data_IF_645202319081
#
_entry.id   IF_645202319081
#
_cell.length_a   1.000
_cell.length_b   1.000
_cell.length_c   1.000
_cell.angle_alpha   90.00
_cell.angle_beta   90.00
_cell.angle_gamma   90.00
#
_symmetry.space_group_name_H-M   'P 1'
#
loop_
_entity.id
_entity.type
_entity.pdbx_description
1 polymer ?
#
# COMPACT_ATOMS: atom_id res chain seq x y z
N UNK A 1 58.04 -38.57 2.18
CA UNK A 1 57.67 -37.21 3.02
C UNK A 1 56.53 -36.40 2.63
N UNK A 2 55.49 -36.66 2.83
CA UNK A 2 54.54 -36.06 1.77
C UNK A 2 54.17 -34.63 2.99
N UNK A 3 54.67 -33.00 1.64
CA UNK A 3 54.12 -32.11 1.65
C UNK A 3 52.71 -31.72 1.13
N UNK A 4 51.82 -30.83 1.95
CA UNK A 4 50.40 -30.80 2.01
C UNK A 4 50.27 -29.53 1.06
N UNK A 5 49.25 -29.77 0.23
CA UNK A 5 48.53 -28.51 -0.71
C UNK A 5 49.01 -27.34 -0.04
N UNK A 6 48.95 -26.70 -1.57
CA UNK A 6 48.53 -25.02 -1.62
C UNK A 6 47.95 -24.95 -2.80
N UNK A 7 46.66 -24.96 -3.06
CA UNK A 7 46.05 -24.02 -4.24
C UNK A 7 45.90 -22.84 -4.35
N UNK A 8 46.61 -22.37 -5.49
CA UNK A 8 46.19 -20.65 -5.04
C UNK A 8 45.24 -20.28 -5.49
N UNK A 9 44.54 -19.34 -4.77
CA UNK A 9 43.21 -19.13 -4.82
C UNK A 9 42.59 -17.32 -6.01
N UNK A 10 42.12 -18.75 -7.41
CA UNK A 10 42.28 -17.23 -8.41
C UNK A 10 41.04 -16.93 -7.64
N UNK A 11 41.05 -15.73 -7.27
CA UNK A 11 39.69 -15.12 -7.56
C UNK A 11 38.40 -14.93 -8.08
N UNK A 12 37.24 -15.38 -7.35
CA UNK A 12 35.88 -15.31 -7.58
C UNK A 12 35.87 -13.62 -8.10
N UNK A 13 35.85 -13.52 -9.65
CA UNK A 13 35.37 -12.13 -9.77
C UNK A 13 34.05 -11.79 -9.30
N UNK A 14 34.47 -10.73 -7.91
CA UNK A 14 33.38 -10.11 -7.28
C UNK A 14 32.52 -9.41 -8.39
N UNK A 15 30.91 -10.15 -8.55
CA UNK A 15 30.35 -9.39 -9.55
C UNK A 15 29.92 -7.49 -9.05
N UNK A 16 30.02 -6.69 -9.84
CA UNK A 16 29.98 -5.38 -9.49
C UNK A 16 28.51 -5.15 -8.70
N UNK A 17 28.93 -4.67 -7.37
CA UNK A 17 27.95 -4.58 -6.34
C UNK A 17 26.53 -3.97 -6.69
N UNK A 18 25.74 -5.09 -6.97
CA UNK A 18 24.29 -4.60 -6.67
C UNK A 18 24.18 -4.09 -5.46
N UNK A 19 23.98 -2.92 -5.30
CA UNK A 19 23.84 -1.96 -4.33
C UNK A 19 22.29 -2.65 -4.18
N UNK A 20 22.73 -3.27 -2.53
CA UNK A 20 21.58 -4.12 -1.74
C UNK A 20 20.55 -2.55 -1.91
N UNK A 21 19.17 -3.16 -2.48
CA UNK A 21 18.42 -2.50 -1.92
C UNK A 21 18.05 -3.00 -0.86
N UNK A 22 18.17 -2.40 0.45
CA UNK A 22 17.84 -2.42 2.02
C UNK A 22 16.02 -2.45 1.78
N UNK A 23 16.12 -4.33 1.95
CA UNK A 23 14.53 -4.19 1.80
C UNK A 23 13.81 -3.39 3.12
N UNK A 24 13.15 -2.26 3.14
CA UNK A 24 12.42 -2.28 4.46
C UNK A 24 11.14 -2.98 4.37
N UNK A 25 11.46 -3.40 6.14
CA UNK A 25 10.33 -4.43 6.24
C UNK A 25 8.50 -4.21 6.66
N UNK A 26 8.76 -2.52 6.41
CA UNK A 26 7.50 -1.47 6.48
C UNK A 26 6.99 -1.50 8.01
N UNK A 27 7.55 -2.52 8.75
CA UNK A 27 7.24 -2.59 10.87
C UNK A 27 8.07 -1.78 11.35
N UNK A 28 7.58 -0.71 12.43
CA UNK A 28 8.04 0.28 12.89
C UNK A 28 7.62 -0.17 14.34
N UNK A 29 9.05 -0.24 15.08
CA UNK A 29 8.71 -1.11 16.66
C UNK A 29 9.00 0.34 17.07
N UNK A 30 8.61 0.95 18.11
CA UNK A 30 8.92 2.13 18.78
C UNK A 30 8.71 2.51 19.92
N UNK A 31 9.19 3.25 20.93
CA UNK A 31 8.49 3.08 22.28
C UNK A 31 7.81 4.62 22.72
N UNK A 32 6.21 4.87 22.75
CA UNK A 32 6.42 5.85 23.04
C UNK A 32 5.93 6.53 24.27
N UNK A 33 6.00 7.64 24.86
CA UNK A 33 5.36 8.32 26.18
C UNK A 33 4.03 8.07 26.13
N UNK A 34 3.21 7.67 27.34
CA UNK A 34 1.89 7.92 27.39
C UNK A 34 1.18 9.12 26.81
N UNK A 35 1.49 10.15 26.97
CA UNK A 35 0.91 11.42 26.81
C UNK A 35 1.31 11.58 25.28
N UNK A 36 2.27 11.13 24.64
CA UNK A 36 2.52 11.54 22.83
C UNK A 36 1.28 10.31 22.36
N UNK A 37 1.33 9.35 22.93
CA UNK A 37 0.30 8.33 22.07
C UNK A 37 -1.01 8.29 22.74
N UNK A 38 -1.57 9.04 23.90
CA UNK A 38 -2.66 9.60 24.03
C UNK A 38 -2.62 11.07 22.95
N UNK A 39 -2.33 12.00 22.67
CA UNK A 39 -2.35 12.68 21.65
C UNK A 39 -2.93 12.35 20.46
N UNK A 40 -1.75 11.63 19.85
CA UNK A 40 -2.05 10.99 18.56
C UNK A 40 -3.25 10.57 18.40
N UNK A 41 -3.73 9.53 19.35
CA UNK A 41 -5.03 9.10 19.73
C UNK A 41 -6.17 9.66 19.23
N UNK A 42 -6.13 11.07 19.93
CA UNK A 42 -7.60 11.59 20.22
C UNK A 42 -7.49 12.69 18.69
N UNK A 43 -5.86 13.29 17.71
CA UNK A 43 -5.97 13.52 16.82
C UNK A 43 -6.84 12.50 15.77
N UNK A 44 -6.21 11.15 15.61
CA UNK A 44 -6.90 10.19 14.57
C UNK A 44 -7.91 10.32 14.59
N UNK A 45 -8.83 9.75 16.14
CA UNK A 45 -10.44 9.96 16.39
C UNK A 45 -11.13 11.16 15.66
N UNK A 46 -9.88 12.51 16.13
CA UNK A 46 -10.76 13.69 15.14
C UNK A 46 -11.02 13.59 13.57
N UNK A 47 -9.82 13.00 13.58
CA UNK A 47 -9.68 12.63 12.21
C UNK A 47 -10.72 11.41 10.90
N UNK A 48 -11.27 10.57 11.93
CA UNK A 48 -11.77 9.61 11.78
C UNK A 48 -11.30 7.99 11.17
N UNK A 49 -9.78 8.25 11.72
CA UNK A 49 -8.97 7.43 10.89
C UNK A 49 -8.43 6.37 12.03
N UNK A 50 -7.70 5.72 11.57
CA UNK A 50 -6.77 4.27 12.26
C UNK A 50 -5.53 5.52 12.83
N UNK A 51 -4.96 5.00 13.74
CA UNK A 51 -3.95 5.32 15.00
C UNK A 51 -2.54 5.27 13.70
N UNK A 52 -2.69 4.15 12.99
CA UNK A 52 -1.55 3.46 12.01
C UNK A 52 -1.17 4.23 10.96
N UNK A 53 -2.80 4.78 10.34
CA UNK A 53 -2.59 5.51 8.91
C UNK A 53 -2.54 6.87 9.88
N UNK A 54 -3.18 7.41 10.54
CA UNK A 54 -2.93 8.49 11.05
C UNK A 54 -1.27 8.94 11.35
N UNK A 55 -0.56 8.36 11.89
CA UNK A 55 1.06 7.80 12.38
C UNK A 55 1.89 8.34 10.69
N UNK A 56 0.80 7.46 9.68
CA UNK A 56 1.84 6.84 8.51
C UNK A 56 1.80 8.44 7.63
N UNK A 57 0.56 9.26 7.61
CA UNK A 57 -0.10 10.20 6.84
C UNK A 57 0.87 11.29 7.21
N UNK A 58 0.97 11.55 8.96
CA UNK A 58 1.92 12.51 9.48
C UNK A 58 3.26 12.93 9.37
N UNK A 59 3.75 11.59 9.34
CA UNK A 59 4.97 11.23 8.90
C UNK A 59 5.28 11.62 7.70
N UNK A 60 4.84 11.08 6.62
CA UNK A 60 4.43 11.54 4.65
C UNK A 60 4.50 12.91 4.47
N UNK A 61 3.48 13.28 5.55
CA UNK A 61 3.82 15.15 4.91
C UNK A 61 5.03 15.65 5.74
N UNK A 62 5.40 15.28 7.03
CA UNK A 62 6.82 16.31 7.06
C UNK A 62 7.95 15.60 6.36
N UNK A 63 8.11 14.54 6.01
CA UNK A 63 9.24 14.36 5.20
C UNK A 63 8.92 14.32 4.06
N UNK A 64 7.51 14.44 3.28
CA UNK A 64 7.43 14.60 1.86
C UNK A 64 7.68 16.42 1.35
N UNK A 65 7.50 17.38 2.52
CA UNK A 65 7.57 18.93 2.39
C UNK A 65 9.61 19.05 2.64
N UNK A 66 10.63 18.45 2.52
CA UNK A 66 12.05 18.23 2.81
C UNK A 66 12.64 17.86 1.27
N UNK A 67 11.58 16.64 0.72
CA UNK A 67 12.12 16.23 -0.95
C UNK A 67 11.26 16.66 -2.03
N UNK A 68 12.29 17.42 -3.07
CA UNK A 68 11.48 17.87 -3.96
C UNK A 68 11.42 16.15 -4.66
N UNK A 69 9.34 15.91 -4.50
CA UNK A 69 8.95 14.77 -5.48
C UNK A 69 9.85 13.71 -5.73
N UNK A 70 10.71 13.03 -4.88
CA UNK A 70 10.85 11.37 -4.99
C UNK A 70 9.77 10.75 -4.79
N UNK A 71 9.32 10.14 -5.39
CA UNK A 71 8.39 8.90 -5.68
C UNK A 71 7.94 8.22 -4.52
N UNK A 72 7.61 8.33 -3.40
CA UNK A 72 7.56 7.36 -2.28
C UNK A 72 6.99 6.18 -2.96
N UNK A 73 8.11 5.07 -2.90
CA UNK A 73 7.81 3.89 -3.05
C UNK A 73 7.19 3.90 -1.88
N UNK A 74 5.43 3.46 -2.35
CA UNK A 74 4.59 2.92 -1.73
C UNK A 74 3.21 2.42 -2.35
N UNK A 75 3.37 1.60 -3.29
CA UNK A 75 2.66 1.40 -4.36
C UNK A 75 1.25 0.47 -4.27
N UNK A 76 0.75 0.29 -3.38
CA UNK A 76 -0.39 -0.80 -2.95
C UNK A 76 -1.49 0.36 -2.18
N UNK A 77 -1.56 1.47 -1.89
CA UNK A 77 -3.04 2.49 -1.54
C UNK A 77 -3.91 2.63 -2.52
N UNK A 78 -3.19 2.51 -3.55
CA UNK A 78 -3.47 3.85 -4.67
C UNK A 78 -4.40 2.65 -5.69
N UNK A 79 -3.72 1.25 -6.12
CA UNK A 79 -4.34 0.01 -6.72
C UNK A 79 -5.21 -0.65 -6.35
N UNK A 80 -5.44 -1.23 -4.82
CA UNK A 80 -6.66 -1.47 -3.93
C UNK A 80 -7.90 -0.28 -4.58
N UNK A 81 -7.71 1.09 -4.39
CA UNK A 81 -8.96 1.71 -4.75
C UNK A 81 -9.34 2.29 -5.97
N UNK A 82 -8.04 1.93 -6.83
CA UNK A 82 -8.58 2.00 -8.09
C UNK A 82 -9.48 0.91 -8.99
N UNK A 83 -8.96 -0.46 -8.29
CA UNK A 83 -9.48 -1.68 -8.22
C UNK A 83 -11.06 -2.40 -8.24
N UNK A 84 -11.31 -0.96 -7.12
CA UNK A 84 -13.07 -1.26 -6.11
C UNK A 84 -13.72 -0.39 -6.72
N UNK A 85 -12.91 1.27 -7.09
CA UNK A 85 -13.70 1.88 -8.06
C UNK A 85 -14.26 1.16 -9.22
N UNK A 86 -13.58 0.31 -10.09
CA UNK A 86 -13.86 -0.56 -11.32
C UNK A 86 -14.71 -1.12 -10.89
N UNK A 87 -14.76 -2.33 -9.66
CA UNK A 87 -15.86 -3.52 -9.86
C UNK A 87 -17.01 -2.43 -9.37
N UNK A 88 -17.24 -1.12 -8.16
CA UNK A 88 -18.79 -0.70 -8.22
C UNK A 88 -19.23 -0.13 -9.31
N UNK A 89 -18.46 0.38 -10.95
CA UNK A 89 -19.48 1.32 -11.81
C UNK A 89 -19.38 -0.47 -12.41
N UNK A 90 -18.89 -1.22 -12.59
CA UNK A 90 -19.54 -2.65 -13.40
C UNK A 90 -20.55 -3.20 -12.43
N UNK A 91 -20.65 -3.17 -11.43
CA UNK A 91 -21.75 -3.54 -10.45
C UNK A 91 -23.27 -2.73 -10.40
N UNK A 92 -22.88 -1.41 -10.64
CA UNK A 92 -24.08 -0.37 -10.25
C UNK A 92 -24.58 -0.78 -12.14
N UNK A 93 -23.73 -1.02 -13.26
CA UNK A 93 -24.03 -0.97 -14.45
C UNK A 93 -25.19 -2.61 -14.62
N UNK A 94 -24.55 -3.31 -13.96
CA UNK A 94 -25.47 -4.47 -13.59
C UNK A 94 -26.78 -4.33 -13.04
N UNK A 95 -26.82 -3.62 -11.98
CA UNK A 95 -27.58 -3.34 -11.15
C UNK A 95 -29.23 -2.51 -12.19
N UNK A 96 -28.49 -1.43 -12.97
CA UNK A 96 -29.56 -0.82 -13.50
C UNK A 96 -29.74 -1.11 -14.92
N UNK A 97 -29.06 -2.14 -15.38
CA UNK A 97 -29.40 -2.83 -16.79
C UNK A 97 -30.94 -3.76 -16.05
N UNK A 98 -30.59 -4.67 -14.74
CA UNK A 98 -31.02 -5.52 -14.24
C UNK A 98 -32.68 -4.65 -13.92
N UNK A 99 -32.90 -3.76 -13.37
CA UNK A 99 -33.89 -3.01 -12.79
C UNK A 99 -34.76 -2.32 -14.43
N UNK A 100 -33.76 -1.71 -15.45
CA UNK A 100 -34.78 -1.06 -16.19
C UNK A 100 -35.22 -2.48 -17.06
N UNK A 101 -34.66 -3.39 -17.21
CA UNK A 101 -35.31 -4.90 -17.64
C UNK A 101 -36.42 -5.49 -17.00
N UNK A 102 -36.49 -5.53 -15.68
CA UNK A 102 -37.51 -5.60 -14.77
C UNK A 102 -38.66 -4.59 -15.13
N UNK A 103 -38.34 -3.38 -14.83
CA UNK A 103 -39.61 -2.34 -15.25
C UNK A 103 -40.10 -2.70 -16.62
N UNK A 104 -39.79 -3.12 -18.28
CA UNK A 104 -39.83 -2.95 -18.94
C UNK A 104 -40.70 -4.05 -19.32
N UNK A 105 -40.16 -5.13 -18.52
CA UNK A 105 -41.06 -6.81 -18.21
C UNK A 105 -42.55 -6.30 -17.49
N UNK A 106 -42.47 -5.65 -16.75
CA UNK A 106 -43.88 -5.21 -15.66
C UNK A 106 -44.68 -4.04 -16.45
N UNK A 107 -44.30 -3.53 -17.48
CA UNK A 107 -45.27 -2.64 -18.56
C UNK A 107 -45.13 -3.41 -19.69
N UNK A 108 -44.68 -4.41 -19.88
CA UNK A 108 -45.49 -5.17 -20.60
C UNK A 108 -46.22 -6.31 -20.63
N UNK A 109 -45.87 -6.62 -19.26
CA UNK A 109 -47.23 -7.00 -19.04
C UNK A 109 -48.40 -7.37 -18.55
N UNK A 110 -48.72 -5.92 -18.58
CA UNK A 110 -50.10 -5.47 -18.33
C UNK A 110 -50.65 -4.70 -19.56
N UNK A 111 -49.96 -4.86 -20.51
CA UNK A 111 -50.35 -4.79 -21.81
C UNK A 111 -50.72 -5.89 -23.30
N UNK A 112 -51.02 -7.35 -22.34
CA UNK A 112 -51.26 -8.45 -22.93
C UNK A 112 -52.48 -8.99 -22.25
#
# INVERSE_FOLDING_TARGET
>A
MSVTATRPLQSAEEPPGAKKERSHSGRLLLRMPETLHAALARAADGDGVSLNQFITTTLAQVVGEGRPAQRASGETVNERSRWLSILLVINLVVVAAAGILAIVLLVSSWRG
#
